data_IF_307403765134
#
_entry.id   IF_307403765134
#
_cell.length_a   1.000
_cell.length_b   1.000
_cell.length_c   1.000
_cell.angle_alpha   90.00
_cell.angle_beta   90.00
_cell.angle_gamma   90.00
#
_symmetry.space_group_name_H-M   'P 1'
#
loop_
_entity.id
_entity.type
_entity.pdbx_description
1 polymer ?
#
# COMPACT_ATOMS: atom_id res chain seq x y z
N UNK A 1 6.92 23.75 -8.24
CA UNK A 1 7.20 23.06 -6.96
C UNK A 1 5.85 22.31 -6.66
N UNK A 2 6.57 20.74 -6.27
CA UNK A 2 5.45 20.20 -4.94
C UNK A 2 6.38 19.84 -3.69
N UNK A 3 4.90 19.26 -2.92
CA UNK A 3 5.24 19.29 -1.54
C UNK A 3 5.44 18.29 -1.62
N UNK A 4 5.73 16.96 -2.18
CA UNK A 4 6.21 15.42 -2.21
C UNK A 4 6.34 15.02 -3.89
N UNK A 5 7.02 14.10 -3.71
CA UNK A 5 6.93 13.80 -4.57
C UNK A 5 6.73 11.90 -5.15
N UNK A 6 5.93 11.16 -5.54
CA UNK A 6 5.86 10.07 -5.76
C UNK A 6 6.47 9.35 -7.67
N UNK A 7 7.22 8.04 -7.19
CA UNK A 7 8.37 7.89 -8.40
C UNK A 7 7.82 6.42 -8.72
N UNK A 8 7.66 5.67 -9.58
CA UNK A 8 7.56 4.68 -10.56
C UNK A 8 8.77 3.56 -10.12
N UNK A 9 9.14 2.77 -9.21
CA UNK A 9 10.56 1.72 -8.68
C UNK A 9 10.24 0.77 -8.92
N UNK A 10 9.39 0.09 -9.72
CA UNK A 10 8.52 -1.44 -10.15
C UNK A 10 7.83 -1.50 -9.80
N UNK A 11 7.04 -0.44 -9.20
CA UNK A 11 5.70 -1.16 -8.40
C UNK A 11 4.66 -0.77 -9.38
N UNK A 12 3.43 -0.87 -9.07
CA UNK A 12 1.65 -0.38 -9.75
C UNK A 12 1.06 -0.93 -8.83
N UNK A 13 0.13 -0.44 -9.03
CA UNK A 13 -1.64 -0.22 -8.65
C UNK A 13 -2.49 -1.39 -8.95
N UNK A 14 -2.70 -1.98 -7.93
CA UNK A 14 -4.13 -2.77 -7.91
C UNK A 14 -3.38 -4.30 -7.52
N UNK A 15 -3.48 -5.62 -7.78
CA UNK A 15 -3.09 -7.05 -7.82
C UNK A 15 -2.04 -6.89 -8.24
N UNK A 16 -0.86 -7.69 -7.74
CA UNK A 16 0.39 -8.02 -8.42
C UNK A 16 0.21 -9.15 -9.26
N UNK A 17 0.04 -9.44 -10.26
CA UNK A 17 0.29 -11.05 -10.82
C UNK A 17 1.62 -11.84 -10.80
N UNK A 18 2.70 -11.40 -10.29
CA UNK A 18 3.75 -12.04 -10.17
C UNK A 18 4.31 -10.89 -8.97
N UNK A 19 5.40 -11.47 -7.99
CA UNK A 19 6.48 -11.01 -7.09
C UNK A 19 6.92 -9.60 -7.79
N UNK A 20 6.56 -8.60 -6.94
CA UNK A 20 7.10 -7.17 -7.74
C UNK A 20 8.51 -6.68 -7.13
N UNK A 21 9.13 -6.67 -8.04
CA UNK A 21 10.88 -6.18 -8.32
C UNK A 21 11.10 -4.73 -8.07
N UNK A 22 11.02 -4.31 -6.76
CA UNK A 22 11.66 -2.94 -6.42
C UNK A 22 13.17 -2.49 -6.97
N UNK A 23 12.82 -1.44 -7.30
CA UNK A 23 14.69 -0.98 -8.01
C UNK A 23 14.58 0.43 -6.91
N UNK A 24 15.44 -0.43 -5.49
CA UNK A 24 16.17 0.29 -4.47
C UNK A 24 17.20 1.78 -5.10
N UNK A 25 18.20 0.88 -6.41
CA UNK A 25 18.43 2.31 -6.82
C UNK A 25 18.07 3.12 -7.39
N UNK A 26 17.36 3.31 -7.84
CA UNK A 26 16.18 4.66 -8.18
C UNK A 26 15.63 5.24 -7.20
N UNK A 27 15.30 5.13 -6.06
CA UNK A 27 15.01 5.52 -4.84
C UNK A 27 15.89 6.69 -4.43
N UNK A 28 16.93 5.62 -4.14
CA UNK A 28 18.21 6.58 -3.68
C UNK A 28 18.86 7.86 -4.85
N UNK A 29 18.89 7.33 -5.91
CA UNK A 29 18.93 8.14 -6.90
C UNK A 29 18.14 9.75 -6.73
N UNK A 30 17.13 9.21 -6.87
CA UNK A 30 15.66 10.44 -6.71
C UNK A 30 16.11 10.96 -4.93
N UNK A 31 16.32 9.92 -4.07
CA UNK A 31 16.19 10.71 -2.74
C UNK A 31 17.13 11.87 -2.90
N UNK A 32 18.45 11.60 -3.48
CA UNK A 32 20.05 12.59 -3.52
C UNK A 32 19.81 13.97 -4.66
N UNK A 33 18.80 13.29 -5.69
CA UNK A 33 18.27 14.77 -6.54
C UNK A 33 17.55 15.84 -6.19
N UNK A 34 16.41 15.68 -5.06
CA UNK A 34 15.35 16.37 -4.54
C UNK A 34 15.37 16.59 -3.17
N UNK A 35 14.56 17.52 -2.92
CA UNK A 35 14.63 17.90 -1.28
C UNK A 35 13.38 17.67 -1.02
N UNK A 36 11.83 17.55 -1.40
CA UNK A 36 10.71 16.81 -1.34
C UNK A 36 10.76 15.60 -0.59
N UNK A 37 10.13 15.24 -0.01
CA UNK A 37 9.31 14.20 0.37
C UNK A 37 9.16 12.93 -0.52
N UNK A 38 9.81 11.72 -0.25
CA UNK A 38 9.41 10.76 -1.56
C UNK A 38 8.09 9.62 -1.17
N UNK A 39 7.39 9.60 -1.74
CA UNK A 39 6.18 8.86 -1.79
C UNK A 39 6.15 7.69 -2.39
N UNK A 40 5.58 6.37 -1.72
CA UNK A 40 5.71 4.95 -2.62
C UNK A 40 4.13 4.45 -2.94
N UNK A 41 3.44 4.64 -3.74
CA UNK A 41 2.39 4.09 -4.61
C UNK A 41 2.47 2.36 -4.66
N UNK A 42 1.23 2.34 -4.44
CA UNK A 42 0.88 0.83 -4.57
C UNK A 42 1.54 -0.39 -4.24
N UNK A 43 1.73 0.15 -3.02
CA UNK A 43 2.27 -0.56 -1.90
C UNK A 43 1.61 -2.14 -1.00
N UNK A 44 0.40 -2.29 -1.96
CA UNK A 44 -0.15 -3.32 -1.40
C UNK A 44 0.07 -4.74 -2.24
N UNK A 45 0.56 -5.38 -1.54
CA UNK A 45 0.91 -6.71 -1.88
C UNK A 45 2.82 -6.70 -2.51
N UNK A 46 3.63 -5.43 -2.04
CA UNK A 46 4.71 -5.42 -1.48
C UNK A 46 5.05 -5.96 -0.14
N UNK A 47 6.46 -6.73 0.05
CA UNK A 47 7.03 -7.68 1.05
C UNK A 47 7.23 -6.59 2.78
N UNK A 48 6.86 -6.80 3.40
CA UNK A 48 7.24 -6.05 4.75
C UNK A 48 8.96 -5.80 4.59
N UNK A 49 10.26 -6.36 4.07
CA UNK A 49 10.80 -6.76 3.99
C UNK A 49 11.26 -5.06 3.25
N UNK A 50 10.87 -5.48 1.91
CA UNK A 50 11.02 -4.31 0.66
C UNK A 50 10.41 -3.20 1.03
N UNK A 51 9.75 -2.83 2.48
CA UNK A 51 8.55 -1.62 2.65
C UNK A 51 9.47 -0.73 3.36
N UNK A 52 9.66 -1.82 4.43
CA UNK A 52 11.27 -1.22 5.15
C UNK A 52 12.51 -0.57 4.61
N UNK A 53 13.44 -1.16 3.76
CA UNK A 53 13.98 -1.13 2.97
C UNK A 53 14.14 0.08 1.90
N UNK A 54 12.74 0.09 1.54
CA UNK A 54 11.85 1.52 1.18
C UNK A 54 11.94 2.68 1.95
N UNK A 55 11.59 2.41 3.27
CA UNK A 55 11.70 3.56 4.74
C UNK A 55 13.14 3.97 4.82
N UNK A 56 14.23 3.40 5.20
CA UNK A 56 15.40 3.22 5.38
C UNK A 56 16.20 4.08 4.10
N UNK A 57 15.82 4.14 3.18
CA UNK A 57 16.29 4.85 1.58
C UNK A 57 15.99 6.24 1.53
N UNK A 58 14.44 6.73 2.16
CA UNK A 58 13.98 7.93 2.29
C UNK A 58 12.81 8.04 1.77
N UNK A 59 12.20 6.92 1.25
CA UNK A 59 10.36 7.07 1.48
C UNK A 59 10.10 7.59 2.86
N UNK A 60 9.25 8.57 2.84
CA UNK A 60 8.50 8.85 4.09
C UNK A 60 6.98 9.12 3.91
N UNK A 61 6.02 8.50 3.03
CA UNK A 61 4.73 7.77 2.92
C UNK A 61 4.48 7.01 1.99
N UNK A 62 3.97 6.05 2.18
CA UNK A 62 3.08 5.12 1.88
C UNK A 62 1.56 5.36 1.40
N UNK A 63 1.27 4.65 0.54
CA UNK A 63 -0.05 4.87 -0.53
C UNK A 63 -0.22 3.43 -0.42
N UNK A 64 -2.03 3.18 0.71
CA UNK A 64 -2.39 1.53 0.44
C UNK A 64 -3.45 1.54 0.33
N UNK A 65 -3.96 0.94 -0.84
CA UNK A 65 -5.48 0.86 -1.07
C UNK A 65 -6.30 -0.50 -1.40
N UNK A 66 -5.59 -1.51 -2.25
CA UNK A 66 -6.03 -2.77 -3.02
C UNK A 66 -5.96 -3.79 -1.26
N UNK A 67 -5.22 -3.88 -0.60
CA UNK A 67 -4.99 -4.24 0.91
C UNK A 67 -6.07 -4.20 1.34
N UNK A 68 -6.87 -3.04 1.70
CA UNK A 68 -7.70 -2.69 2.71
C UNK A 68 -9.04 -3.03 1.57
N UNK A 69 -9.15 -3.12 0.41
CA UNK A 69 -10.41 -3.09 -0.17
C UNK A 69 -10.99 -5.19 -0.16
N UNK A 70 -9.80 -5.72 -0.26
CA UNK A 70 -9.16 -6.94 -0.44
C UNK A 70 -9.87 -7.61 1.06
N UNK A 71 -9.52 -6.61 1.99
CA UNK A 71 -9.70 -7.10 3.31
C UNK A 71 -11.44 -7.12 3.73
N UNK A 72 -12.00 -6.16 3.53
CA UNK A 72 -13.10 -5.30 3.14
C UNK A 72 -14.08 -6.92 2.00
N UNK A 73 -13.76 -7.15 1.12
CA UNK A 73 -14.02 -8.32 0.46
C UNK A 73 -14.25 -9.59 0.97
N UNK A 74 -13.04 -10.10 1.94
CA UNK A 74 -12.85 -11.34 2.43
C UNK A 74 -14.56 -11.05 3.56
N UNK A 75 -14.26 -9.79 4.80
CA UNK A 75 -15.70 -9.80 5.37
C UNK A 75 -17.03 -9.54 4.92
N UNK A 76 -17.12 -9.23 3.42
CA UNK A 76 -18.33 -9.31 2.84
C UNK A 76 -18.44 -10.75 1.95
N UNK A 77 -17.72 -11.71 1.84
CA UNK A 77 -18.07 -13.40 1.14
C UNK A 77 -18.22 -14.30 3.01
N UNK A 78 -17.73 -13.63 4.02
CA UNK A 78 -17.35 -14.29 5.21
C UNK A 78 -19.29 -13.88 5.85
N UNK A 79 -19.48 -12.73 5.62
CA UNK A 79 -20.77 -12.74 6.04
C UNK A 79 -21.86 -12.36 5.19
N UNK A 80 -22.03 -12.62 4.09
CA UNK A 80 -23.07 -12.14 3.16
C UNK A 80 -24.78 -12.64 3.58
N UNK A 81 -24.58 -13.49 4.34
CA UNK A 81 -25.85 -14.15 4.97
C UNK A 81 -26.59 -13.14 5.78
N UNK A 82 -25.98 -12.14 6.46
CA UNK A 82 -26.24 -11.82 7.69
C UNK A 82 -27.02 -10.46 7.14
N UNK A 83 -27.83 -10.18 8.09
CA UNK A 83 -28.19 -8.79 8.09
C UNK A 83 -27.20 -7.19 7.77
N UNK A 84 -28.34 -6.53 7.16
CA UNK A 84 -26.63 -5.10 6.41
C UNK A 84 -25.78 -4.90 7.47
N UNK A 85 -26.25 -4.93 8.71
CA UNK A 85 -25.55 -3.68 10.01
C UNK A 85 -24.91 -4.47 10.38
N UNK A 86 -25.10 -6.03 10.58
CA UNK A 86 -23.77 -7.11 11.12
C UNK A 86 -22.76 -6.83 9.99
N UNK A 87 -23.35 -7.46 8.59
CA UNK A 87 -22.26 -6.99 7.27
C UNK A 87 -21.27 -5.65 7.41
N UNK A 88 -21.97 -4.75 7.65
CA UNK A 88 -20.92 -3.38 7.62
C UNK A 88 -19.94 -2.92 8.63
N UNK A 89 -20.72 -4.01 9.97
CA UNK A 89 -20.12 -3.77 11.25
C UNK A 89 -18.81 -4.78 10.70
N UNK A 90 -18.71 -6.10 10.31
CA UNK A 90 -17.93 -6.73 10.08
C UNK A 90 -16.52 -6.12 9.29
N UNK A 91 -17.65 -5.60 7.92
CA UNK A 91 -16.40 -5.37 7.03
C UNK A 91 -15.62 -4.30 7.26
N UNK A 92 -16.09 -2.94 8.02
CA UNK A 92 -15.64 -1.79 8.91
C UNK A 92 -14.36 -2.97 9.99
N UNK A 93 -14.71 -3.63 10.60
CA UNK A 93 -13.64 -4.46 11.70
C UNK A 93 -12.63 -4.89 10.66
N UNK A 94 -12.75 -5.82 9.41
CA UNK A 94 -11.66 -6.19 8.57
C UNK A 94 -10.93 -5.21 8.10
N UNK A 95 -11.51 -4.22 7.51
CA UNK A 95 -10.46 -2.85 6.99
C UNK A 95 -9.22 -2.34 8.09
N UNK A 96 -10.22 -2.00 9.27
CA UNK A 96 -9.60 -1.46 10.38
C UNK A 96 -8.24 -2.40 10.92
N UNK A 97 -8.90 -3.81 10.99
CA UNK A 97 -7.45 -4.81 11.61
C UNK A 97 -6.49 -4.91 10.06
N UNK A 98 -6.48 -4.55 9.04
CA UNK A 98 -6.02 -4.71 7.88
C UNK A 98 -4.89 -3.59 7.51
N UNK A 99 -5.53 -2.66 8.68
CA UNK A 99 -5.13 -1.19 8.04
C UNK A 99 -3.94 -0.68 9.40
N UNK A 100 -3.96 -1.36 10.27
CA UNK A 100 -3.29 -1.33 11.93
C UNK A 100 -2.10 -2.38 11.87
#
# INVERSE_FOLDING_TARGET
GCDSLAVAIGNQHGVYTSEPQLNFEVVKRVRDAVSVPLVLHGASGISDADIKTAISLGIAKINIHTDLCQAAMVAVKENQDQPFLHLEREVRKGVKERAL
#
